data_IF_211276248366
#
_entry.id   IF_211276248366
#
_cell.length_a   1.000
_cell.length_b   1.000
_cell.length_c   1.000
_cell.angle_alpha   90.00
_cell.angle_beta   90.00
_cell.angle_gamma   90.00
#
_symmetry.space_group_name_H-M   'P 1'
#
loop_
_entity.id
_entity.type
_entity.pdbx_description
1 polymer ?
#
# COMPACT_ATOMS: atom_id res chain seq x y z
N UNK A 1 16.97 15.94 -4.85
CA UNK A 1 16.24 16.86 -3.53
C UNK A 1 16.59 15.49 -2.11
N UNK A 2 17.02 16.60 -1.47
CA UNK A 2 17.03 15.95 -0.22
C UNK A 2 16.02 15.04 0.67
N UNK A 3 15.61 14.01 1.37
CA UNK A 3 14.53 13.52 2.25
C UNK A 3 14.45 14.83 3.30
N UNK A 4 13.51 14.97 3.45
CA UNK A 4 12.76 15.58 5.01
C UNK A 4 13.33 14.72 6.39
N UNK A 5 14.12 15.04 7.07
CA UNK A 5 14.36 13.96 8.01
C UNK A 5 12.96 14.71 9.20
N UNK A 6 13.25 13.09 9.76
CA UNK A 6 11.79 12.73 10.94
C UNK A 6 12.48 13.41 12.03
N UNK A 7 11.38 14.12 12.94
CA UNK A 7 11.97 14.76 14.34
C UNK A 7 12.20 13.49 15.13
N UNK A 8 12.71 13.40 16.37
CA UNK A 8 12.88 12.49 17.24
C UNK A 8 10.91 12.67 17.73
N UNK A 9 10.53 13.66 17.92
CA UNK A 9 9.34 13.91 18.62
C UNK A 9 8.33 13.00 17.79
N UNK A 10 8.22 12.71 16.34
CA UNK A 10 7.57 12.63 15.75
C UNK A 10 7.47 11.03 15.84
N UNK A 11 8.58 10.36 15.76
CA UNK A 11 9.10 8.70 15.85
C UNK A 11 8.67 8.20 17.47
N UNK A 12 9.12 9.10 18.15
CA UNK A 12 8.54 8.87 19.43
C UNK A 12 7.07 8.78 19.83
N UNK A 13 6.53 9.70 18.85
CA UNK A 13 4.57 9.88 19.08
C UNK A 13 4.57 8.71 18.31
N UNK A 14 4.85 8.58 17.06
CA UNK A 14 4.32 7.42 16.19
C UNK A 14 4.35 5.90 17.05
N UNK A 15 5.76 5.73 17.62
CA UNK A 15 5.62 4.66 18.00
C UNK A 15 4.94 4.61 19.85
N UNK A 16 5.00 5.52 20.63
CA UNK A 16 3.66 5.51 21.77
C UNK A 16 2.13 5.17 21.57
N UNK A 17 1.90 5.79 19.55
CA UNK A 17 0.25 5.57 19.45
C UNK A 17 0.54 4.09 18.73
N UNK A 18 1.37 3.44 18.02
CA UNK A 18 0.98 2.20 17.58
C UNK A 18 1.14 0.71 19.07
N UNK A 19 2.07 1.11 19.79
CA UNK A 19 1.90 0.51 21.17
C UNK A 19 0.65 0.39 21.32
N UNK A 20 0.03 1.96 21.54
CA UNK A 20 -1.88 2.07 21.66
C UNK A 20 -2.84 1.01 21.04
N UNK A 21 -2.11 0.49 20.19
CA UNK A 21 -3.23 0.03 18.72
C UNK A 21 -3.89 1.51 17.95
N UNK A 22 -3.85 2.59 18.34
CA UNK A 22 -3.95 3.83 17.53
C UNK A 22 -2.59 4.21 15.91
N UNK A 23 -3.60 4.38 14.74
CA UNK A 23 -2.69 4.82 13.96
C UNK A 23 -2.93 6.01 13.50
N UNK A 24 -2.28 6.90 13.06
CA UNK A 24 -2.25 8.45 12.47
C UNK A 24 -3.34 8.76 11.61
N UNK A 25 -3.57 7.71 10.75
CA UNK A 25 -5.13 8.16 9.78
C UNK A 25 -5.99 7.40 10.40
N UNK A 26 -5.71 6.69 11.44
CA UNK A 26 -7.40 6.37 12.56
C UNK A 26 -7.58 4.54 11.88
N UNK A 27 -6.94 3.89 11.19
CA UNK A 27 -7.21 2.58 10.42
C UNK A 27 -6.93 1.98 11.68
N UNK A 28 -7.26 0.71 11.72
CA UNK A 28 -6.93 -0.97 12.61
C UNK A 28 -5.31 -0.81 12.22
N UNK A 29 -4.35 -1.76 12.89
CA UNK A 29 -3.51 -2.51 12.70
C UNK A 29 -3.25 -3.18 11.56
N UNK A 30 -4.82 -3.86 11.34
CA UNK A 30 -4.86 -4.85 10.07
C UNK A 30 -5.70 -4.54 9.02
N UNK A 31 -5.82 -3.55 8.87
CA UNK A 31 -6.89 -3.00 7.93
C UNK A 31 -5.78 -1.69 7.04
N UNK A 32 -6.40 -2.45 5.53
CA UNK A 32 -5.34 -2.05 4.36
C UNK A 32 -6.55 -0.89 3.86
N UNK A 33 -6.10 0.02 3.26
CA UNK A 33 -6.27 1.40 2.11
C UNK A 33 -6.91 0.77 1.42
N UNK A 34 -8.16 1.72 0.05
CA UNK A 34 -9.17 1.49 -0.73
C UNK A 34 -7.78 1.16 -1.64
N UNK A 35 -8.23 0.16 -2.22
CA UNK A 35 -7.99 -0.15 -3.37
C UNK A 35 -8.78 0.13 -4.96
N UNK A 36 -8.39 1.39 -5.57
CA UNK A 36 -8.82 1.71 -6.74
C UNK A 36 -7.72 0.97 -8.08
N UNK A 37 -8.79 0.93 -9.18
CA UNK A 37 -7.78 0.25 -10.43
C UNK A 37 -8.81 0.61 -11.41
N UNK A 38 -7.65 1.63 -12.23
CA UNK A 38 -8.33 2.32 -13.29
C UNK A 38 -7.57 1.92 -14.55
N UNK A 39 -8.41 1.24 -15.92
CA UNK A 39 -7.53 0.71 -17.25
C UNK A 39 -7.78 2.43 -18.00
N UNK A 40 -6.61 1.52 -18.96
CA UNK A 40 -5.95 2.56 -19.94
C UNK A 40 -7.19 2.28 -21.22
N UNK A 41 -7.17 3.33 -22.03
CA UNK A 41 -7.51 3.09 -23.58
C UNK A 41 -6.50 1.82 -24.06
N UNK A 42 -5.73 1.82 -24.26
CA UNK A 42 -4.84 0.77 -24.64
C UNK A 42 -4.81 -0.55 -23.60
N UNK A 43 -4.79 -1.97 -24.35
CA UNK A 43 -4.61 -2.70 -23.43
C UNK A 43 -3.49 -2.99 -22.91
N UNK A 44 -3.04 -3.63 -21.62
CA UNK A 44 -1.79 -3.80 -21.11
C UNK A 44 -1.60 -2.35 -20.17
N UNK A 45 -2.86 -1.01 -20.36
CA UNK A 45 -2.06 0.36 -19.20
C UNK A 45 -3.33 0.26 -18.32
N UNK A 46 -2.46 0.83 -17.25
CA UNK A 46 -3.79 0.63 -15.71
C UNK A 46 -2.72 1.38 -14.77
N UNK A 47 -3.33 1.95 -14.29
CA UNK A 47 -3.23 3.38 -12.95
C UNK A 47 -3.74 2.34 -12.00
N UNK A 48 -2.89 1.95 -11.01
CA UNK A 48 -3.49 1.54 -9.45
C UNK A 48 -3.05 2.65 -8.55
N UNK A 49 -4.34 2.77 -7.78
CA UNK A 49 -4.06 3.64 -6.77
C UNK A 49 -4.59 2.96 -5.09
N UNK A 50 -3.28 3.15 -4.10
CA UNK A 50 -4.09 2.63 -2.88
C UNK A 50 -3.68 3.58 -1.96
N UNK A 51 -5.07 4.37 -1.46
CA UNK A 51 -5.14 5.21 -1.02
C UNK A 51 -4.58 6.61 -1.90
N UNK A 52 -3.24 7.56 -1.90
CA UNK A 52 -2.96 8.31 -2.11
C UNK A 52 -1.81 7.66 -3.18
N UNK A 53 -1.05 6.31 -2.89
CA UNK A 53 0.07 6.00 -3.57
C UNK A 53 -0.66 5.55 -4.81
N UNK A 54 0.18 6.05 -5.79
CA UNK A 54 -0.47 5.55 -7.12
C UNK A 54 1.01 5.25 -8.19
N UNK A 55 0.55 4.06 -9.44
CA UNK A 55 1.23 3.53 -10.06
C UNK A 55 0.50 2.81 -10.99
N UNK A 56 1.61 3.29 -12.58
CA UNK A 56 1.07 3.69 -13.44
C UNK A 56 1.82 2.19 -14.08
N UNK A 57 1.11 0.87 -14.66
CA UNK A 57 1.59 -0.39 -15.43
C UNK A 57 1.43 0.03 -16.92
N UNK A 58 2.72 -0.45 -17.49
CA UNK A 58 2.47 -0.78 -18.80
C UNK A 58 2.94 -2.04 -19.02
N UNK A 59 2.20 -2.39 -20.36
CA UNK A 59 2.65 -3.52 -20.67
C UNK A 59 3.12 -3.36 -21.81
N UNK A 60 4.30 -4.09 -22.69
CA UNK A 60 4.67 -4.29 -24.11
C UNK A 60 5.66 -5.37 -24.67
N UNK A 61 4.93 -5.91 -26.19
CA UNK A 61 5.82 -7.13 -26.37
C UNK A 61 5.86 -6.80 -27.82
N UNK A 62 7.42 -7.73 -27.65
CA UNK A 62 8.58 -7.39 -28.60
C UNK A 62 8.79 -8.48 -29.02
N UNK A 63 8.77 -9.01 -30.76
CA UNK A 63 9.62 -10.54 -31.31
C UNK A 63 11.21 -10.85 -30.72
N UNK A 64 11.63 -11.46 -30.54
CA UNK A 64 12.75 -11.19 -29.85
C UNK A 64 13.68 -13.00 -29.84
N UNK A 65 15.02 -13.43 -30.40
CA UNK A 65 15.38 -14.58 -29.92
C UNK A 65 15.02 -15.32 -28.48
N UNK A 66 15.28 -16.01 -28.29
CA UNK A 66 14.84 -16.81 -26.56
C UNK A 66 16.14 -16.83 -25.82
N UNK A 67 16.08 -17.30 -25.36
CA UNK A 67 17.53 -17.53 -23.98
C UNK A 67 17.90 -18.88 -24.41
N UNK A 68 19.45 -18.60 -25.08
CA UNK A 68 19.65 -20.26 -25.47
C UNK A 68 19.68 -21.21 -24.05
N UNK A 69 19.40 -20.93 -23.23
CA UNK A 69 19.13 -22.10 -21.92
C UNK A 69 17.59 -22.81 -21.77
N UNK A 70 17.11 -21.71 -22.32
CA UNK A 70 15.14 -22.30 -22.68
C UNK A 70 14.96 -21.58 -24.44
N UNK A 71 15.30 -22.54 -25.16
CA UNK A 71 14.47 -22.02 -26.29
C UNK A 71 13.10 -22.81 -26.88
N UNK A 72 12.54 -22.69 -25.38
CA UNK A 72 11.33 -23.11 -25.36
C UNK A 72 10.29 -22.11 -25.28
N UNK A 73 10.48 -21.08 -24.28
CA UNK A 73 9.79 -20.49 -23.21
C UNK A 73 10.42 -18.94 -23.75
N UNK A 74 8.94 -18.11 -23.76
CA UNK A 74 9.51 -16.51 -23.85
C UNK A 74 10.29 -15.96 -22.80
N UNK A 75 10.30 -14.64 -23.09
CA UNK A 75 10.93 -13.69 -21.77
C UNK A 75 10.53 -12.54 -21.28
N UNK A 76 9.86 -12.29 -19.80
CA UNK A 76 9.36 -11.65 -18.97
C UNK A 76 10.58 -10.80 -18.39
N UNK A 77 10.27 -9.52 -18.65
CA UNK A 77 10.85 -8.51 -17.98
C UNK A 77 10.05 -7.85 -17.00
N UNK A 78 10.82 -7.04 -16.01
CA UNK A 78 9.95 -6.06 -15.10
C UNK A 78 10.87 -5.43 -14.48
N UNK A 79 10.01 -4.13 -14.78
CA UNK A 79 10.81 -2.87 -14.52
C UNK A 79 10.56 -1.27 -13.77
N UNK A 80 10.88 -1.20 -12.59
CA UNK A 80 10.28 -0.51 -11.62
C UNK A 80 10.78 0.80 -12.00
N UNK A 81 10.73 2.14 -12.60
CA UNK A 81 11.00 2.77 -12.42
C UNK A 81 10.62 4.71 -11.42
N UNK A 82 11.33 4.89 -10.42
CA UNK A 82 11.15 5.65 -9.40
C UNK A 82 11.39 7.12 -9.52
N UNK A 83 11.03 7.93 -10.26
CA UNK A 83 10.91 9.54 -10.85
C UNK A 83 10.86 10.15 -9.48
N UNK A 84 11.12 11.44 -9.91
CA UNK A 84 10.96 12.67 -8.89
C UNK A 84 9.54 12.97 -8.81
N UNK A 85 8.79 12.39 -9.80
CA UNK A 85 7.56 12.78 -9.74
C UNK A 85 6.68 11.99 -8.76
N UNK A 86 7.38 10.79 -8.02
CA UNK A 86 6.98 9.91 -7.16
C UNK A 86 7.53 10.82 -5.43
N UNK A 87 8.41 11.32 -5.10
CA UNK A 87 8.63 11.86 -4.14
C UNK A 87 10.31 12.91 -4.74
N UNK A 88 10.43 14.04 -4.38
CA UNK A 88 11.09 14.77 -4.45
C UNK A 88 12.98 14.33 -4.33
N UNK A 89 13.16 13.15 -3.69
CA UNK A 89 14.10 12.54 -3.09
C UNK A 89 14.81 11.28 -3.85
N UNK A 90 13.88 11.06 -4.59
CA UNK A 90 14.09 10.03 -5.96
C UNK A 90 15.00 11.00 -6.99
N UNK A 91 16.12 10.46 -7.65
CA UNK A 91 16.71 10.65 -8.71
C UNK A 91 16.52 10.24 -10.01
N UNK A 92 16.16 10.73 -11.19
CA UNK A 92 15.91 9.99 -12.02
C UNK A 92 17.26 9.15 -12.81
N UNK A 93 17.12 7.73 -12.73
CA UNK A 93 18.44 7.13 -13.59
C UNK A 93 19.33 6.61 -12.33
N UNK A 94 19.25 7.11 -10.73
CA UNK A 94 19.74 6.78 -9.80
C UNK A 94 18.91 5.28 -9.35
N UNK A 95 19.79 4.26 -10.12
CA UNK A 95 18.45 3.03 -9.14
C UNK A 95 19.05 3.20 -7.21
N UNK A 96 17.93 3.28 -6.36
CA UNK A 96 17.57 3.79 -5.13
C UNK A 96 17.84 2.13 -4.83
N UNK A 97 18.33 1.91 -3.79
CA UNK A 97 17.92 0.40 -2.80
C UNK A 97 16.70 -0.05 -2.97
N UNK A 98 15.51 0.84 -2.54
CA UNK A 98 14.11 0.55 -2.67
C UNK A 98 13.78 0.26 -4.03
N UNK A 99 14.35 0.67 -4.83
CA UNK A 99 14.40 0.35 -6.56
C UNK A 99 14.26 -0.80 -6.44
N UNK A 100 15.47 -1.39 -6.34
CA UNK A 100 16.08 -2.98 -6.56
C UNK A 100 15.82 -4.02 -5.97
N UNK A 101 14.71 -3.29 -4.58
CA UNK A 101 14.11 -4.66 -3.47
C UNK A 101 12.54 -4.47 -4.32
N UNK A 102 12.26 -3.70 -4.40
CA UNK A 102 10.77 -3.89 -5.53
C UNK A 102 11.03 -4.37 -6.51
N UNK A 103 12.14 -4.48 -7.36
CA UNK A 103 11.90 -5.15 -8.84
C UNK A 103 12.49 -6.48 -8.41
N UNK A 104 13.14 -6.66 -7.91
CA UNK A 104 13.84 -8.26 -7.18
C UNK A 104 12.34 -9.34 -6.37
N UNK A 105 11.64 -8.10 -5.87
CA UNK A 105 10.61 -8.81 -5.18
C UNK A 105 9.35 -9.14 -6.47
N UNK A 106 9.38 -8.54 -6.67
CA UNK A 106 8.22 -8.79 -8.00
C UNK A 106 9.16 -9.65 -9.05
N UNK A 107 9.74 -9.98 -9.32
CA UNK A 107 10.33 -10.89 -10.27
C UNK A 107 10.49 -12.11 -9.62
N UNK A 108 11.07 -12.47 -8.01
CA UNK A 108 9.93 -13.68 -7.32
C UNK A 108 8.79 -13.78 -7.53
N UNK A 109 8.10 -12.90 -7.52
CA UNK A 109 6.74 -13.02 -7.32
C UNK A 109 5.95 -13.21 -8.38
N UNK A 110 6.22 -13.27 -9.68
CA UNK A 110 5.80 -12.92 -10.96
C UNK A 110 6.35 -14.09 -11.92
N UNK A 111 7.83 -14.04 -11.84
CA UNK A 111 8.91 -15.09 -12.82
C UNK A 111 9.19 -16.65 -12.15
N UNK A 112 9.62 -16.46 -10.78
CA UNK A 112 10.02 -17.68 -9.91
C UNK A 112 8.54 -18.43 -9.45
N UNK A 113 7.51 -17.84 -9.16
CA UNK A 113 6.25 -18.82 -9.00
C UNK A 113 5.72 -19.18 -10.76
N UNK A 114 6.11 -18.41 -11.73
CA UNK A 114 5.79 -18.63 -12.86
C UNK A 114 3.99 -18.11 -13.02
N UNK A 115 3.98 -17.62 -12.46
CA UNK A 115 2.47 -16.68 -12.92
C UNK A 115 1.67 -17.20 -13.96
N UNK A 116 3.24 -16.54 -15.52
CA UNK A 116 2.21 -16.36 -16.62
C UNK A 116 2.81 -17.80 -17.55
N UNK A 117 2.46 -18.26 -18.28
CA UNK A 117 2.72 -19.38 -19.49
C UNK A 117 3.49 -18.52 -20.25
N UNK A 118 5.17 -19.47 -19.64
CA UNK A 118 5.72 -18.45 -20.90
C UNK A 118 5.93 -19.98 -22.18
N UNK A 119 5.40 -20.57 -22.14
CA UNK A 119 5.65 -21.56 -23.24
C UNK A 119 4.61 -21.20 -24.86
N UNK A 120 3.55 -20.63 -23.65
CA UNK A 120 2.51 -19.98 -24.50
C UNK A 120 3.36 -18.42 -25.23
N UNK A 121 4.15 -18.10 -24.93
CA UNK A 121 5.27 -17.17 -25.59
C UNK A 121 6.17 -17.19 -26.27
N UNK A 122 5.85 -18.68 -27.02
CA UNK A 122 7.09 -18.96 -28.35
C UNK A 122 6.09 -19.60 -29.63
N UNK A 123 6.80 -18.66 -30.38
CA UNK A 123 6.32 -18.92 -32.13
C UNK A 123 7.02 -19.97 -32.51
N UNK A 124 8.13 -19.83 -32.70
CA UNK A 124 9.51 -21.02 -33.45
C UNK A 124 10.04 -20.98 -32.69
N UNK A 125 10.19 -22.39 -31.84
CA UNK A 125 11.29 -22.57 -31.10
C UNK A 125 12.47 -22.41 -30.98
N UNK A 126 13.78 -22.37 -30.53
CA UNK A 126 15.02 -21.80 -30.69
C UNK A 126 15.03 -20.30 -31.42
N UNK A 127 14.28 -19.74 -32.13
CA UNK A 127 14.53 -18.83 -33.32
C UNK A 127 13.88 -17.46 -32.92
N UNK A 128 12.32 -17.66 -32.58
CA UNK A 128 11.33 -16.61 -32.36
C UNK A 128 10.65 -16.89 -31.31
N UNK A 129 10.77 -15.68 -30.17
CA UNK A 129 9.95 -15.87 -28.80
C UNK A 129 9.37 -14.61 -28.52
N UNK A 130 7.88 -14.38 -28.26
CA UNK A 130 7.70 -13.12 -27.48
C UNK A 130 8.39 -12.88 -26.24
N UNK A 131 8.97 -11.51 -25.93
CA UNK A 131 9.40 -10.77 -24.89
C UNK A 131 8.55 -9.40 -24.39
N UNK A 132 8.10 -10.07 -23.11
CA UNK A 132 7.29 -9.15 -22.60
C UNK A 132 7.90 -8.27 -21.59
N UNK A 133 7.71 -6.77 -21.77
CA UNK A 133 8.17 -5.89 -20.62
C UNK A 133 7.26 -5.18 -19.90
N UNK A 134 6.67 -5.44 -18.70
CA UNK A 134 6.68 -4.88 -18.17
C UNK A 134 7.30 -3.30 -17.14
N UNK A 135 6.75 -2.53 -17.56
CA UNK A 135 6.99 -0.80 -17.10
C UNK A 135 5.94 -0.32 -16.01
N UNK A 136 6.65 -0.64 -14.50
CA UNK A 136 5.93 0.40 -13.61
C UNK A 136 6.63 1.48 -13.52
N UNK A 137 5.76 2.38 -13.60
CA UNK A 137 6.42 3.94 -13.13
C UNK A 137 5.43 4.56 -11.89
N UNK A 138 6.08 4.52 -10.73
CA UNK A 138 5.41 5.43 -9.55
C UNK A 138 5.37 6.73 -9.61
N UNK A 139 3.79 7.23 -10.10
CA UNK A 139 3.45 8.47 -9.76
C UNK A 139 3.34 9.11 -8.58
N UNK A 140 3.47 8.85 -7.61
CA UNK A 140 2.82 9.06 -6.16
C UNK A 140 3.12 8.56 -5.29
N UNK A 141 4.08 8.35 -4.23
CA UNK A 141 5.06 7.56 -3.33
C UNK A 141 3.91 8.15 -1.46
N UNK A 142 3.58 7.38 -1.52
CA UNK A 142 2.85 7.65 0.23
C UNK A 142 2.72 6.05 0.74
N UNK A 143 3.69 5.27 1.64
CA UNK A 143 4.26 4.41 1.63
C UNK A 143 3.61 3.07 0.34
N UNK A 144 4.06 1.94 1.07
CA UNK A 144 3.50 0.73 0.86
C UNK A 144 3.32 0.21 -0.95
N UNK A 145 4.72 0.71 -1.11
CA UNK A 145 4.88 0.78 -3.12
C UNK A 145 4.75 -0.70 -3.40
N UNK A 146 5.30 -2.08 -2.42
CA UNK A 146 5.60 -3.35 -3.05
C UNK A 146 4.17 -3.88 -3.43
N UNK A 147 3.38 -3.30 -2.86
CA UNK A 147 1.48 -3.95 -2.70
C UNK A 147 1.29 -3.40 -3.84
N UNK A 148 1.28 -2.07 -3.76
CA UNK A 148 0.74 -0.92 -5.15
C UNK A 148 1.21 -1.79 -6.36
N UNK A 149 2.25 -2.07 -6.29
CA UNK A 149 3.29 -2.47 -7.74
C UNK A 149 2.99 -3.65 -8.42
N UNK A 150 3.09 -4.86 -7.59
CA UNK A 150 2.28 -5.86 -7.48
C UNK A 150 0.93 -6.10 -8.16
N UNK A 151 -0.16 -5.66 -7.02
CA UNK A 151 -1.45 -5.47 -8.28
C UNK A 151 -1.42 -4.69 -9.23
N UNK A 152 -0.33 -3.85 -9.40
CA UNK A 152 -0.31 -2.81 -10.89
C UNK A 152 0.58 -4.28 -11.93
N UNK A 153 0.80 -4.90 -11.67
CA UNK A 153 1.66 -5.34 -12.74
C UNK A 153 1.07 -6.75 -12.56
N UNK A 154 0.26 -7.09 -11.81
CA UNK A 154 -0.99 -8.35 -11.64
C UNK A 154 -1.93 -8.10 -13.06
N UNK A 155 -2.88 -6.54 -12.80
CA UNK A 155 -3.69 -6.02 -13.50
C UNK A 155 -3.36 -5.68 -14.82
N UNK A 156 -2.30 -5.48 -14.80
CA UNK A 156 -1.39 -4.87 -16.61
C UNK A 156 -1.16 -6.39 -17.35
N UNK A 157 -0.68 -7.26 -16.67
CA UNK A 157 -0.64 -8.41 -17.35
C UNK A 157 -1.92 -9.22 -17.51
N UNK A 158 -2.54 -9.09 -16.69
CA UNK A 158 -4.02 -10.00 -17.13
C UNK A 158 -5.00 -9.06 -18.10
N UNK A 159 -4.97 -7.44 -17.81
CA UNK A 159 -5.53 -6.60 -18.94
C UNK A 159 -4.78 -6.51 -20.24
N UNK A 160 -3.03 -6.84 -20.42
CA UNK A 160 -2.92 -7.43 -21.98
C UNK A 160 -3.10 -8.00 -22.56
N UNK A 161 -3.21 -7.91 -24.21
CA UNK A 161 -3.32 -8.09 -25.54
C UNK A 161 -2.70 -8.14 -26.18
N UNK A 162 -1.89 -9.54 -26.53
CA UNK A 162 -0.89 -9.59 -27.95
C UNK A 162 -1.32 -9.87 -29.02
N UNK A 163 -0.88 -8.98 -30.41
CA UNK A 163 -1.97 -9.39 -31.24
C UNK A 163 -1.31 -10.90 -31.89
N UNK A 164 -2.22 -11.20 -32.78
CA UNK A 164 -1.69 -12.70 -33.20
C UNK A 164 -0.95 -12.81 -34.24
N UNK A 165 -0.09 -14.25 -34.29
CA UNK A 165 0.77 -14.60 -35.46
C UNK A 165 0.71 -15.39 -35.95
N UNK A 166 0.89 -15.53 -37.23
CA UNK A 166 0.70 -16.83 -38.43
C UNK A 166 1.88 -16.47 -38.68
N UNK A 167 2.59 -17.86 -38.68
CA UNK A 167 3.79 -18.62 -39.52
C UNK A 167 3.21 -19.21 -40.78
N UNK A 168 3.81 -18.52 -42.08
CA UNK A 168 3.91 -19.10 -43.42
C UNK A 168 4.77 -19.46 -43.97
N UNK A 169 5.65 -20.60 -44.47
CA UNK A 169 6.76 -21.04 -45.17
C UNK A 169 7.87 -20.28 -44.33
N UNK A 170 7.99 -20.23 -43.35
CA UNK A 170 9.05 -19.62 -41.76
C UNK A 170 9.21 -17.90 -42.12
N UNK A 171 8.42 -17.97 -42.46
CA UNK A 171 8.47 -16.32 -42.32
C UNK A 171 7.24 -16.13 -41.35
N UNK A 172 7.37 -14.72 -40.56
CA UNK A 172 6.45 -14.56 -39.28
C UNK A 172 5.47 -13.43 -39.95
N UNK A 173 4.09 -13.46 -39.83
CA UNK A 173 3.84 -12.30 -40.56
C UNK A 173 2.71 -11.95 -38.60
N UNK A 174 2.42 -10.73 -38.56
CA UNK A 174 2.19 -10.18 -37.64
C UNK A 174 0.90 -9.36 -37.97
N UNK A 175 -0.33 -9.91 -37.48
CA UNK A 175 -1.63 -9.10 -37.44
C UNK A 175 -1.57 -7.96 -36.82
N UNK A 176 -2.96 -7.03 -37.61
CA UNK A 176 -2.91 -6.11 -36.76
C UNK A 176 -3.96 -6.12 -36.38
N UNK A 177 -4.44 -5.53 -35.33
CA UNK A 177 -6.14 -5.65 -34.53
C UNK A 177 -7.12 -5.45 -35.01
N UNK A 178 -7.08 -4.86 -36.15
CA UNK A 178 -7.87 -4.36 -37.15
C UNK A 178 -8.11 -5.95 -37.93
N UNK A 179 -7.07 -6.44 -38.58
CA UNK A 179 -7.28 -7.91 -39.18
C UNK A 179 -7.66 -9.30 -38.16
N UNK A 180 -7.32 -9.29 -37.09
CA UNK A 180 -7.57 -10.15 -36.17
C UNK A 180 -7.77 -9.20 -34.59
N UNK A 181 -8.40 -9.94 -33.65
CA UNK A 181 -8.24 -10.11 -32.66
C UNK A 181 -7.54 -10.26 -32.14
N UNK A 182 -6.79 -9.28 -31.05
CA UNK A 182 -5.67 -9.93 -30.18
C UNK A 182 -5.84 -10.87 -28.71
N UNK A 183 -4.87 -11.37 -28.76
CA UNK A 183 -5.33 -12.72 -28.07
C UNK A 183 -4.93 -12.08 -26.20
N UNK A 184 -5.77 -12.88 -25.49
CA UNK A 184 -5.43 -12.37 -24.11
C UNK A 184 -4.10 -13.73 -23.43
N UNK A 185 -3.26 -12.98 -22.65
CA UNK A 185 -2.61 -13.32 -21.43
C UNK A 185 -2.67 -14.77 -20.74
N UNK A 186 -2.18 -16.12 -20.72
CA UNK A 186 -2.86 -17.07 -19.96
C UNK A 186 -1.97 -16.45 -18.94
N UNK A 187 -2.73 -16.66 -17.70
CA UNK A 187 -1.85 -16.66 -16.17
C UNK A 187 -2.42 -18.11 -15.66
N UNK A 188 -2.04 -19.25 -15.08
CA UNK A 188 -1.97 -20.26 -13.86
C UNK A 188 -2.55 -19.60 -13.15
N UNK A 189 -2.19 -18.45 -12.64
CA UNK A 189 -2.12 -18.33 -11.05
C UNK A 189 -2.19 -16.57 -10.91
N UNK A 190 -2.83 -15.86 -10.08
CA UNK A 190 -2.65 -14.55 -9.54
C UNK A 190 -1.76 -14.69 -8.54
N UNK A 191 -0.54 -13.83 -8.19
CA UNK A 191 -0.09 -13.94 -6.92
C UNK A 191 -0.34 -12.38 -6.64
N UNK A 192 -0.33 -11.61 -5.07
CA UNK A 192 -0.48 -10.59 -4.81
C UNK A 192 0.67 -10.37 -3.74
N UNK A 193 1.26 -9.35 -3.52
CA UNK A 193 2.28 -9.08 -2.61
C UNK A 193 1.16 -7.99 -1.39
N UNK A 194 1.95 -8.83 0.03
CA UNK A 194 0.93 -7.98 1.16
C UNK A 194 2.16 -7.70 2.29
N UNK A 195 2.58 -6.41 2.37
CA UNK A 195 3.47 -6.14 3.08
C UNK A 195 2.84 -5.89 4.43
N UNK A 196 3.88 -6.21 5.93
CA UNK A 196 3.81 -6.01 7.11
C UNK A 196 4.68 -5.17 8.06
N UNK A 197 4.88 -4.38 8.67
CA UNK A 197 5.49 -3.80 9.22
C UNK A 197 5.77 -3.80 10.89
N UNK A 198 7.07 -4.16 11.30
CA UNK A 198 7.12 -4.39 12.87
C UNK A 198 7.65 -3.29 13.90
N UNK A 199 7.08 -3.16 14.61
CA UNK A 199 7.07 -2.29 16.03
C UNK A 199 7.25 -3.22 17.13
N UNK A 200 8.19 -2.30 18.36
CA UNK A 200 8.44 -2.59 19.84
C UNK A 200 9.40 -3.90 19.50
N UNK A 201 10.42 -4.33 18.40
CA UNK A 201 11.23 -5.14 18.62
C UNK A 201 10.49 -6.80 18.49
N UNK A 202 9.36 -6.45 17.61
CA UNK A 202 9.27 -7.71 16.84
C UNK A 202 7.77 -7.56 17.75
N UNK A 203 6.97 -7.41 18.46
CA UNK A 203 5.85 -7.20 19.14
C UNK A 203 4.25 -7.25 18.58
N UNK A 204 4.30 -5.84 17.79
CA UNK A 204 3.00 -5.52 16.80
C UNK A 204 3.79 -5.86 15.42
N UNK A 205 2.83 -5.91 14.72
CA UNK A 205 2.64 -5.61 13.01
C UNK A 205 1.76 -4.95 12.65
N UNK A 206 1.85 -4.28 11.85
CA UNK A 206 0.81 -3.48 10.99
C UNK A 206 0.97 -3.72 9.34
N UNK A 207 -0.35 -3.96 9.12
CA UNK A 207 -0.56 -3.58 7.54
C UNK A 207 -0.41 -2.21 6.86
N UNK A 208 0.06 -2.47 5.54
CA UNK A 208 -0.43 -1.23 4.84
C UNK A 208 0.62 -0.55 5.22
N UNK A 209 1.58 0.08 5.68
CA UNK A 209 2.10 0.67 6.61
C UNK A 209 2.03 2.70 5.21
N UNK A 210 2.20 3.32 6.17
CA UNK A 210 2.42 4.69 5.67
C UNK A 210 3.95 5.35 5.38
N UNK A 211 4.12 6.25 4.56
CA UNK A 211 5.29 6.87 4.99
C UNK A 211 6.14 6.39 6.09
N UNK A 212 5.40 7.37 6.90
CA UNK A 212 6.32 7.81 8.40
C UNK A 212 6.40 6.58 8.90
N UNK A 213 5.33 5.77 9.20
CA UNK A 213 5.57 4.05 9.57
C UNK A 213 6.77 2.99 8.98
N UNK A 214 7.05 2.93 7.77
CA UNK A 214 7.80 2.66 7.00
C UNK A 214 9.07 3.34 7.78
N UNK A 215 9.36 4.67 7.68
CA UNK A 215 10.90 5.25 8.11
C UNK A 215 11.16 4.53 9.46
N UNK A 216 9.86 4.49 10.45
CA UNK A 216 10.11 4.12 11.59
C UNK A 216 10.46 3.13 11.61
N UNK A 217 9.99 1.89 10.95
CA UNK A 217 9.86 0.71 11.41
C UNK A 217 11.53 0.22 11.61
N UNK A 218 11.25 -1.11 12.35
CA UNK A 218 12.51 -1.86 12.75
C UNK A 218 12.75 -2.82 12.12
N UNK A 219 11.93 -4.04 11.31
CA UNK A 219 11.59 -4.88 10.26
C UNK A 219 10.71 -4.75 9.42
N UNK A 220 10.50 -5.15 8.18
CA UNK A 220 9.44 -4.79 7.16
C UNK A 220 9.04 -6.60 6.46
N UNK A 221 8.25 -7.08 6.53
CA UNK A 221 7.91 -8.56 6.16
C UNK A 221 7.20 -8.24 4.92
N UNK A 222 7.48 -9.00 3.96
CA UNK A 222 6.72 -8.56 2.72
C UNK A 222 5.91 -10.15 2.25
N UNK A 223 4.95 -10.50 2.01
CA UNK A 223 4.34 -11.74 1.83
C UNK A 223 4.07 -11.85 0.02
N UNK A 224 4.63 -12.66 -0.52
CA UNK A 224 3.92 -12.85 -2.49
C UNK A 224 2.97 -14.15 -2.23
N UNK A 225 1.27 -14.02 -2.13
CA UNK A 225 0.73 -15.15 -1.79
C UNK A 225 0.06 -15.34 -3.05
N UNK A 226 -0.38 -16.54 -3.49
CA UNK A 226 -1.29 -16.72 -4.74
C UNK A 226 -2.79 -16.52 -4.01
N UNK A 227 -3.67 -16.84 -5.06
CA UNK A 227 -5.10 -16.94 -5.38
C UNK A 227 -5.41 -17.91 -4.09
N UNK A 228 -4.86 -19.26 -4.52
CA UNK A 228 -4.66 -20.37 -3.62
C UNK A 228 -4.37 -20.17 -2.14
N UNK A 229 -3.81 -19.53 -1.37
CA UNK A 229 -3.45 -19.25 -0.35
C UNK A 229 -1.37 -19.98 0.02
N UNK A 230 -1.19 -20.32 -1.23
CA UNK A 230 0.52 -20.60 -1.19
C UNK A 230 1.10 -19.36 -1.20
N UNK A 231 2.78 -19.86 -0.72
CA UNK A 231 3.46 -18.76 -0.69
C UNK A 231 4.34 -18.63 -1.69
N UNK A 232 4.35 -17.76 -2.58
CA UNK A 232 5.25 -17.53 -3.77
C UNK A 232 6.86 -17.25 -3.30
N UNK A 233 6.60 -15.73 -2.62
CA UNK A 233 7.63 -15.11 -2.03
C UNK A 233 7.71 -14.94 -0.46
N UNK A 234 8.35 -14.97 0.40
CA UNK A 234 8.94 -14.13 1.60
C UNK A 234 10.16 -13.09 1.70
N UNK A 235 9.56 -11.95 1.59
CA UNK A 235 10.87 -10.74 1.85
C UNK A 235 10.87 -10.46 3.62
N UNK A 236 12.17 -10.55 4.17
CA UNK A 236 12.01 -10.43 5.89
C UNK A 236 13.02 -9.33 5.91
N UNK A 237 13.20 -7.89 5.98
CA UNK A 237 14.81 -6.84 5.88
C UNK A 237 13.98 -5.97 6.93
N UNK A 238 15.24 -6.08 7.91
CA UNK A 238 15.65 -5.10 9.11
C UNK A 238 16.20 -5.80 9.96
N UNK A 239 16.58 -5.52 11.21
CA UNK A 239 17.35 -6.31 12.36
C UNK A 239 16.51 -6.38 13.65
N UNK A 240 15.84 -6.30 13.32
CA UNK A 240 14.74 -7.12 14.73
C UNK A 240 14.07 -8.30 14.46
N UNK A 241 14.35 -9.13 15.75
CA UNK A 241 13.93 -10.46 15.73
C UNK A 241 12.52 -10.82 15.93
N UNK A 242 12.02 -11.45 14.74
CA UNK A 242 10.39 -11.63 14.29
C UNK A 242 9.95 -13.06 15.44
N UNK A 243 9.02 -12.52 16.32
CA UNK A 243 8.66 -14.16 16.78
C UNK A 243 7.67 -14.89 15.17
N UNK A 244 8.27 -16.52 15.82
CA UNK A 244 7.92 -17.53 14.62
C UNK A 244 6.12 -17.07 14.71
N UNK A 245 5.78 -17.17 15.54
CA UNK A 245 4.08 -17.29 15.89
C UNK A 245 3.59 -16.30 15.39
N UNK A 246 4.01 -14.33 15.37
CA UNK A 246 3.71 -13.81 14.70
C UNK A 246 4.11 -13.70 13.35
N UNK A 247 4.79 -14.36 12.77
CA UNK A 247 4.95 -14.46 10.98
C UNK A 247 3.96 -15.61 10.92
N UNK A 248 3.55 -16.70 11.33
CA UNK A 248 2.62 -17.52 11.21
C UNK A 248 1.30 -16.70 10.96
N UNK A 249 0.98 -16.04 12.09
CA UNK A 249 -0.33 -15.34 11.76
C UNK A 249 -0.71 -14.16 11.18
N UNK A 250 0.38 -13.10 10.85
CA UNK A 250 0.70 -12.64 9.26
C UNK A 250 0.48 -13.31 8.31
N UNK A 251 0.98 -13.99 8.18
CA UNK A 251 1.08 -15.26 6.80
C UNK A 251 -0.16 -15.09 6.70
N UNK A 252 -1.04 -15.78 7.64
CA UNK A 252 -2.55 -16.55 7.95
C UNK A 252 -3.31 -15.42 7.12
N UNK A 253 -3.19 -13.85 7.71
CA UNK A 253 -4.06 -12.64 7.63
C UNK A 253 -3.91 -12.02 6.12
N UNK A 254 -2.22 -12.11 5.91
CA UNK A 254 -1.93 -12.12 4.30
C UNK A 254 -2.68 -12.89 3.43
N UNK A 255 -2.96 -13.95 3.21
CA UNK A 255 -3.65 -14.74 3.17
C UNK A 255 -4.82 -15.00 2.50
N UNK A 256 -5.84 -14.55 3.14
CA UNK A 256 -7.10 -14.07 3.45
C UNK A 256 -6.92 -12.52 2.41
N UNK A 257 -6.58 -11.57 3.05
CA UNK A 257 -6.16 -10.40 2.49
C UNK A 257 -5.96 -10.25 0.57
N UNK A 258 -4.80 -11.50 0.58
CA UNK A 258 -4.50 -11.51 -1.04
C UNK A 258 -5.78 -12.21 -1.48
N UNK A 259 -6.75 -12.72 -1.57
CA UNK A 259 -7.81 -13.32 -1.94
C UNK A 259 -8.85 -12.58 -1.87
N UNK A 260 -8.87 -11.70 -0.98
CA UNK A 260 -9.75 -10.50 -1.16
C UNK A 260 -9.29 -9.44 -2.87
N UNK A 261 -8.12 -9.47 -2.51
CA UNK A 261 -7.42 -8.07 -3.99
C UNK A 261 -7.57 -8.97 -4.92
N UNK A 262 -7.76 -10.31 -4.96
CA UNK A 262 -7.03 -11.61 -6.46
C UNK A 262 -9.02 -11.24 -6.93
N UNK A 263 -9.80 -11.35 -5.61
CA UNK A 263 -11.35 -10.95 -6.43
C UNK A 263 -11.65 -9.84 -6.71
N UNK A 264 -11.17 -8.74 -6.05
CA UNK A 264 -11.50 -7.20 -6.53
C UNK A 264 -11.33 -7.11 -8.20
N UNK A 265 -9.92 -7.73 -8.18
CA UNK A 265 -8.81 -7.46 -9.41
C UNK A 265 -9.46 -8.25 -10.79
N UNK A 266 -10.18 -9.53 -10.83
CA UNK A 266 -11.06 -10.39 -11.17
C UNK A 266 -12.45 -9.85 -12.00
N UNK A 267 -12.92 -9.03 -10.79
CA UNK A 267 -14.00 -7.98 -11.06
C UNK A 267 -13.97 -6.69 -11.20
N UNK A 268 -13.00 -6.14 -11.40
CA UNK A 268 -12.24 -4.60 -12.03
C UNK A 268 -12.42 -5.29 -13.25
N UNK A 269 -11.84 -6.54 -14.36
CA UNK A 269 -11.30 -6.91 -14.93
C UNK A 269 -12.92 -7.27 -15.92
N UNK A 270 -13.42 -7.72 -15.54
CA UNK A 270 -14.98 -8.13 -15.96
C UNK A 270 -15.47 -6.90 -16.05
N UNK A 271 -15.93 -5.81 -15.21
CA UNK A 271 -16.44 -4.96 -15.80
C UNK A 271 -15.62 -3.84 -16.62
N UNK A 272 -14.57 -4.07 -17.11
CA UNK A 272 -14.19 -3.39 -18.08
C UNK A 272 -14.23 -4.26 -19.80
N UNK A 273 -13.92 -5.27 -19.25
CA UNK A 273 -14.55 -5.81 -20.48
C UNK A 273 -16.48 -5.76 -21.10
N UNK A 274 -16.92 -6.10 -19.77
CA UNK A 274 -18.04 -5.69 -20.34
C UNK A 274 -18.82 -3.76 -20.55
N UNK A 275 -17.78 -2.73 -20.11
CA UNK A 275 -17.68 -1.55 -20.45
C UNK A 275 -17.48 -1.16 -21.90
N UNK A 276 -16.17 -2.34 -22.23
CA UNK A 276 -15.97 -2.36 -23.75
C UNK A 276 -17.11 -2.41 -24.94
N UNK A 277 -17.14 -4.17 -24.48
CA UNK A 277 -18.46 -4.56 -25.02
C UNK A 277 -19.75 -4.13 -25.35
N UNK A 278 -19.96 -3.11 -24.47
CA UNK A 278 -20.97 -1.84 -24.25
C UNK A 278 -20.84 -0.72 -24.87
N UNK A 279 -19.61 -1.01 -25.63
CA UNK A 279 -19.63 0.60 -26.47
C UNK A 279 -18.82 1.94 -26.19
N UNK A 280 -18.88 1.69 -24.25
CA UNK A 280 -18.61 3.06 -23.56
C UNK A 280 -17.39 3.50 -24.03
N UNK A 281 -17.12 4.82 -23.40
CA UNK A 281 -15.58 5.69 -23.40
C UNK A 281 -15.29 4.97 -22.54
N UNK A 282 -14.12 4.35 -22.65
CA UNK A 282 -13.08 3.60 -21.84
C UNK A 282 -11.43 4.74 -21.87
N UNK A 283 -11.08 4.68 -20.90
CA UNK A 283 -9.76 4.82 -20.80
C UNK A 283 -9.35 6.37 -19.61
N UNK A 284 -7.95 6.67 -19.33
CA UNK A 284 -7.98 7.55 -18.12
C UNK A 284 -8.52 8.79 -18.49
N UNK A 285 -8.71 9.33 -19.52
CA UNK A 285 -9.76 10.88 -19.96
C UNK A 285 -10.84 10.59 -19.45
N UNK A 286 -12.03 9.63 -19.71
CA UNK A 286 -13.07 9.21 -18.82
C UNK A 286 -12.97 8.64 -17.42
N UNK A 287 -11.91 7.98 -16.99
CA UNK A 287 -11.70 8.89 -15.45
C UNK A 287 -11.48 9.75 -14.68
N UNK A 288 -10.79 10.63 -15.68
CA UNK A 288 -10.82 11.53 -15.03
C UNK A 288 -12.13 12.68 -14.71
N UNK A 289 -13.12 12.29 -15.90
CA UNK A 289 -14.03 13.05 -16.40
C UNK A 289 -15.04 12.72 -15.27
N UNK A 290 -14.95 11.42 -14.66
CA UNK A 290 -15.91 10.79 -13.79
C UNK A 290 -15.18 10.60 -12.30
N UNK A 291 -14.21 11.87 -11.86
CA UNK A 291 -13.43 11.95 -10.89
C UNK A 291 -12.78 10.39 -9.96
N UNK A 292 -12.53 9.62 -10.55
CA UNK A 292 -12.10 8.15 -10.30
C UNK A 292 -10.59 8.14 -10.32
N UNK A 293 -9.93 8.98 -11.04
CA UNK A 293 -8.28 9.30 -11.11
C UNK A 293 -8.50 10.85 -10.44
N UNK A 294 -8.40 10.87 -9.64
CA UNK A 294 -7.68 12.82 -9.52
C UNK A 294 -6.37 12.75 -9.45
N UNK A 295 -6.06 13.55 -9.86
CA UNK A 295 -5.11 14.35 -10.36
C UNK A 295 -4.30 15.41 -9.39
N UNK A 296 -5.44 15.22 -8.15
CA UNK A 296 -4.93 16.93 -7.45
C UNK A 296 -6.04 17.66 -8.69
N UNK A 297 -6.97 17.73 -8.73
CA UNK A 297 -8.09 18.90 -9.13
C UNK A 297 -9.78 18.51 -8.06
N UNK A 298 -9.58 18.79 -7.21
CA UNK A 298 -10.83 19.34 -6.40
C UNK A 298 -11.22 20.55 -7.46
N UNK A 299 -12.48 20.20 -8.19
CA UNK A 299 -13.06 21.91 -8.34
C UNK A 299 -12.59 22.47 -6.87
N UNK A 300 -11.67 23.43 -7.17
CA UNK A 300 -11.69 24.33 -5.94
C UNK A 300 -13.04 24.51 -5.19
N UNK A 301 -13.47 24.45 -4.10
CA UNK A 301 -14.38 24.14 -2.87
C UNK A 301 -15.45 25.39 -3.90
N UNK A 302 -16.28 25.31 -4.56
CA UNK A 302 -17.13 26.49 -5.21
C UNK A 302 -17.63 26.85 -4.10
N UNK A 303 -17.05 28.04 -3.34
CA UNK A 303 -17.86 28.33 -2.39
C UNK A 303 -19.52 28.54 -2.64
N UNK A 304 -20.23 27.66 -2.05
CA UNK A 304 -21.51 27.32 -2.57
C UNK A 304 -21.65 28.60 -1.17
N UNK A 305 -21.71 29.59 -1.90
CA UNK A 305 -22.56 30.46 -1.48
C UNK A 305 -24.12 30.36 -1.11
N UNK A 306 -24.28 30.37 0.31
CA UNK A 306 -25.64 30.06 0.65
C UNK A 306 -26.86 30.53 -0.50
N UNK A 307 -27.48 30.37 -1.46
CA UNK A 307 -28.39 31.30 -2.41
C UNK A 307 -27.57 31.39 -3.73
N UNK A 308 -26.88 30.57 -4.07
CA UNK A 308 -26.47 30.74 -5.69
C UNK A 308 -26.53 29.49 -6.82
N UNK A 309 -27.66 29.89 -7.57
CA UNK A 309 -28.26 29.01 -8.50
C UNK A 309 -28.08 28.90 -9.59
N UNK A 310 -27.16 28.01 -10.23
CA UNK A 310 -27.34 27.85 -11.77
C UNK A 310 -28.31 27.79 -12.44
N UNK A 311 -28.74 28.82 -13.41
CA UNK A 311 -29.92 29.27 -14.24
C UNK A 311 -29.26 28.09 -15.63
N UNK A 312 -29.21 26.66 -15.69
CA UNK A 312 -29.03 26.69 -16.98
C UNK A 312 -30.10 26.65 -17.97
N UNK A 313 -30.54 27.95 -18.40
CA UNK A 313 -31.20 27.50 -20.20
C UNK A 313 -31.01 26.51 -20.66
N UNK A 314 -32.15 25.75 -19.65
CA UNK A 314 -32.95 24.64 -21.10
C UNK A 314 -34.18 24.85 -21.35
N UNK A 315 -34.51 25.41 -22.29
CA UNK A 315 -35.62 25.81 -22.55
C UNK A 315 -37.00 24.58 -22.28
N UNK A 316 -37.97 24.88 -21.86
CA UNK A 316 -39.64 24.38 -21.95
C UNK A 316 -39.49 22.94 -21.66
N UNK A 317 -39.87 22.42 -20.55
CA UNK A 317 -41.30 22.17 -20.27
C UNK A 317 -42.34 21.33 -18.57
N UNK A 318 -42.92 22.00 -18.68
CA UNK A 318 -44.20 22.50 -17.90
C UNK A 318 -44.34 21.76 -16.34
N UNK A 319 -44.97 22.08 -15.44
CA UNK A 319 -45.07 22.26 -13.87
C UNK A 319 -45.52 21.08 -13.33
N UNK A 320 -45.37 20.75 -11.75
CA UNK A 320 -46.38 20.48 -10.94
C UNK A 320 -45.74 18.97 -10.17
N UNK A 321 -45.16 20.03 -8.70
CA UNK A 321 -45.84 19.30 -7.75
C UNK A 321 -44.72 20.09 -6.30
N UNK A 322 -45.77 21.02 -5.49
CA UNK A 322 -45.77 21.16 -4.04
C UNK A 322 -44.52 21.67 -3.30
N UNK A 323 -45.06 23.06 -3.29
CA UNK A 323 -44.03 23.47 -2.33
C UNK A 323 -44.00 22.69 -0.32
N UNK A 324 -43.37 22.85 -0.11
CA UNK A 324 -43.57 22.32 1.56
C UNK A 324 -42.40 23.16 2.59
N UNK A 325 -42.87 24.50 3.20
CA UNK A 325 -42.16 25.55 4.38
C UNK A 325 -41.71 25.00 4.88
N UNK A 326 -40.41 24.74 5.89
CA UNK A 326 -40.23 25.37 7.14
C UNK A 326 -39.83 24.30 8.32
N UNK A 327 -39.01 23.78 9.07
CA UNK A 327 -38.14 25.04 9.74
C UNK A 327 -37.05 24.60 10.08
N UNK A 328 -35.37 25.58 10.30
CA UNK A 328 -34.46 25.75 10.54
C UNK A 328 -34.68 26.29 12.22
N UNK A 329 -34.18 25.67 12.81
CA UNK A 329 -33.82 26.16 14.35
C UNK A 329 -32.91 27.11 14.31
N UNK A 330 -32.91 28.76 14.42
CA UNK A 330 -31.77 28.98 15.01
C UNK A 330 -31.59 29.44 16.71
N UNK A 331 -30.57 29.94 16.75
CA UNK A 331 -30.55 29.86 18.28
C UNK A 331 -29.68 31.66 18.28
N UNK A 332 -30.98 32.63 19.06
CA UNK A 332 -30.55 33.81 19.16
C UNK A 332 -29.57 34.58 19.50
N UNK A 333 -28.89 34.28 20.26
CA UNK A 333 -27.78 34.87 21.21
C UNK A 333 -26.27 34.57 20.63
N UNK A 334 -25.77 35.13 19.53
CA UNK A 334 -24.11 35.46 19.26
C UNK A 334 -24.27 37.14 18.92
N UNK A 335 -24.04 37.83 19.71
CA UNK A 335 -23.48 39.29 19.55
C UNK A 335 -21.56 38.99 18.91
N UNK A 336 -21.10 39.90 17.70
CA UNK A 336 -19.92 40.10 17.93
C UNK A 336 -19.88 41.00 18.08
N UNK A 337 -18.35 41.11 18.92
CA UNK A 337 -18.37 42.62 19.22
C UNK A 337 -17.29 41.74 20.46
N UNK A 338 -15.94 41.06 20.63
CA UNK A 338 -15.08 41.12 21.80
C UNK A 338 -13.71 41.91 21.28
N UNK A 339 -13.59 43.12 21.24
CA UNK A 339 -12.26 43.52 21.17
C UNK A 339 -10.50 42.53 22.06
N UNK A 340 -9.83 42.68 21.36
CA UNK A 340 -8.68 41.71 21.94
C UNK A 340 -7.80 42.83 22.87
N UNK A 341 -7.34 42.09 24.07
CA UNK A 341 -7.47 42.68 25.54
C UNK A 341 -5.85 43.05 25.07
N UNK A 342 -5.15 44.03 25.68
CA UNK A 342 -4.31 45.26 25.20
C UNK A 342 -2.90 44.60 26.21
N UNK A 343 -1.88 45.37 25.61
CA UNK A 343 -0.32 45.99 25.49
C UNK A 343 -0.55 46.32 26.99
N UNK A 344 -0.07 46.56 28.17
CA UNK A 344 0.53 47.23 28.89
C UNK A 344 2.03 47.25 29.40
N UNK A 345 2.47 48.58 29.34
CA UNK A 345 4.01 49.39 29.01
C UNK A 345 4.37 49.41 30.51
N UNK A 346 5.51 49.43 30.17
CA UNK A 346 6.73 49.61 31.38
C UNK A 346 6.95 49.58 32.89
N UNK A 347 8.46 49.99 32.85
CA UNK A 347 9.19 50.18 34.00
C UNK A 347 9.42 49.23 35.39
N UNK A 348 10.60 48.37 35.44
CA UNK A 348 11.30 48.87 36.31
C UNK A 348 12.82 47.97 35.92
N UNK A 349 13.66 49.09 36.10
CA UNK A 349 15.23 48.90 35.28
C UNK A 349 16.19 47.64 36.21
N UNK A 350 17.31 47.55 35.04
CA UNK A 350 18.51 47.00 35.05
C UNK A 350 19.02 46.14 36.16
N UNK A 351 20.98 45.22 35.21
CA UNK A 351 21.07 45.44 34.29
C UNK A 351 21.38 43.75 33.72
N UNK A 352 22.35 43.50 32.97
CA UNK A 352 23.55 42.64 32.82
C UNK A 352 24.44 43.23 33.62
N UNK A 353 25.24 41.87 33.86
CA UNK A 353 26.74 41.74 34.87
C UNK A 353 26.98 40.16 33.96
N UNK A 354 28.20 40.03 33.01
CA UNK A 354 29.02 39.11 32.73
C UNK A 354 29.81 38.26 33.36
N UNK A 355 29.77 36.89 33.15
CA UNK A 355 31.38 36.03 33.38
C UNK A 355 31.67 35.08 34.94
N UNK A 356 31.78 34.16 34.46
CA UNK A 356 33.29 33.02 35.17
C UNK A 356 32.52 32.68 36.43
N UNK A 357 33.01 31.40 36.79
CA UNK A 357 33.98 30.49 38.30
C UNK A 357 32.60 30.47 38.90
N UNK A 358 32.87 28.55 38.67
CA UNK A 358 32.93 28.56 40.03
C UNK A 358 32.26 27.19 41.09
N UNK A 359 32.90 25.63 41.04
CA UNK A 359 32.31 24.49 41.30
C UNK A 359 31.73 24.79 42.99
N UNK A 360 31.16 23.78 43.52
CA UNK A 360 31.10 23.08 44.16
C UNK A 360 29.83 22.33 44.77
N UNK A 361 30.31 21.38 45.30
CA UNK A 361 29.06 19.66 45.95
C UNK A 361 28.25 20.03 46.72
N UNK A 362 26.89 19.47 46.93
CA UNK A 362 26.72 18.76 48.37
C UNK A 362 25.13 17.94 48.14
N UNK A 363 26.36 16.47 48.31
CA UNK A 363 25.15 15.36 48.71
C UNK A 363 24.47 16.04 49.60
N UNK A 364 23.48 14.97 50.02
CA UNK A 364 21.91 15.20 51.32
C UNK A 364 20.98 14.58 51.19
N UNK A 365 20.63 13.18 51.50
CA UNK A 365 19.75 12.74 51.89
C UNK A 365 18.57 13.77 53.05
N UNK A 366 17.53 13.45 53.20
CA UNK A 366 17.07 12.57 54.43
C UNK A 366 15.08 12.70 54.30
N UNK A 367 14.71 11.78 54.21
CA UNK A 367 13.07 11.45 54.33
C UNK A 367 12.28 12.06 55.46
N UNK A 368 11.25 12.64 55.38
CA UNK A 368 10.05 11.82 56.10
C UNK A 368 9.14 13.28 56.14
N UNK A 369 7.99 11.89 56.14
CA UNK A 369 6.30 12.23 56.56
C UNK A 369 5.40 12.62 55.67
N UNK A 370 4.95 11.75 55.16
CA UNK A 370 3.60 11.10 55.29
C UNK A 370 1.87 11.86 56.00
N UNK A 371 1.42 11.32 54.59
CA UNK A 371 -0.58 11.44 55.17
C UNK A 371 -1.28 12.63 54.81
N UNK A 372 -2.41 11.85 53.88
CA UNK A 372 -3.70 12.12 54.36
C UNK A 372 -4.32 12.43 52.84
N UNK A 373 -4.99 10.69 52.24
CA UNK A 373 -6.86 11.06 52.56
C UNK A 373 -7.73 9.85 51.48
N UNK A 374 -7.80 9.20 51.77
CA UNK A 374 -8.78 7.92 51.57
C UNK A 374 -9.66 8.18 50.13
N UNK A 375 -9.58 7.21 48.94
CA UNK A 375 -10.73 6.89 48.62
C UNK A 375 -10.99 5.51 48.46
N UNK A 376 -11.98 4.56 49.04
CA UNK A 376 -11.64 3.13 48.40
C UNK A 376 -12.75 3.18 47.42
N UNK A 377 -12.22 1.52 46.54
CA UNK A 377 -13.12 0.93 45.65
C UNK A 377 -12.99 -0.41 45.54
N UNK A 378 -13.77 -1.20 46.13
CA UNK A 378 -13.74 -2.96 46.10
C UNK A 378 -14.35 -3.11 44.97
N UNK A 379 -12.98 -4.72 44.93
CA UNK A 379 -13.22 -5.68 43.58
C UNK A 379 -13.06 -6.50 44.34
N UNK A 380 -13.91 -7.72 44.61
CA UNK A 380 -13.95 -9.15 45.14
C UNK A 380 -12.66 -10.21 44.56
N UNK A 381 -11.96 -10.72 45.04
CA UNK A 381 -11.49 -11.36 44.85
C UNK A 381 -12.03 -13.27 44.84
N UNK A 382 -12.41 -13.67 43.90
CA UNK A 382 -12.75 -15.36 44.35
C UNK A 382 -11.68 -16.46 44.49
N UNK A 383 -11.16 -17.07 44.98
CA UNK A 383 -10.49 -18.14 45.18
C UNK A 383 -11.15 -19.47 44.44
N UNK A 384 -10.01 -19.98 43.58
CA UNK A 384 -10.40 -21.44 43.55
C UNK A 384 -9.09 -22.13 43.66
N UNK A 385 -9.02 -22.93 44.54
CA UNK A 385 -8.01 -24.21 45.04
C UNK A 385 -8.16 -25.01 43.84
N UNK A 386 -7.32 -26.05 43.45
CA UNK A 386 -7.71 -27.30 42.91
C UNK A 386 -5.55 -27.84 42.83
N UNK A 387 -5.16 -28.52 43.26
CA UNK A 387 -5.17 -30.07 43.95
C UNK A 387 -3.97 -30.50 42.91
N UNK A 388 -2.78 -30.77 43.35
CA UNK A 388 -1.67 -31.96 42.89
C UNK A 388 -1.92 -32.98 42.12
N UNK A 389 -1.63 -33.34 41.58
CA UNK A 389 -0.97 -34.86 40.89
C UNK A 389 0.70 -35.14 40.52
N UNK A 390 1.47 -35.14 41.66
CA UNK A 390 2.63 -36.22 40.98
C UNK A 390 2.36 -37.04 40.35
N UNK A 391 3.07 -38.03 39.42
CA UNK A 391 3.26 -39.47 39.03
C UNK A 391 4.36 -39.33 38.60
N UNK A 392 5.55 -40.33 38.96
CA UNK A 392 7.03 -40.52 38.81
C UNK A 392 7.40 -41.87 38.13
N UNK A 393 7.87 -42.02 37.13
CA UNK A 393 9.01 -43.19 37.05
C UNK A 393 9.20 -43.37 35.65
N UNK A 394 10.72 -42.71 35.17
CA UNK A 394 11.88 -43.90 34.90
C UNK A 394 11.89 -44.59 33.98
N UNK A 395 13.31 -44.21 33.25
CA UNK A 395 13.41 -45.44 32.25
C UNK A 395 13.69 -45.88 31.39
N UNK A 396 13.91 -46.12 30.06
CA UNK A 396 14.84 -46.99 29.35
C UNK A 396 15.57 -46.29 28.18
N UNK A 397 16.81 -46.50 28.01
CA UNK A 397 17.82 -46.51 26.70
C UNK A 397 17.19 -47.58 25.70
N UNK A 398 17.79 -46.84 24.50
CA UNK A 398 17.96 -47.72 23.37
C UNK A 398 18.47 -46.98 22.03
N UNK A 399 19.90 -47.55 21.33
CA UNK A 399 20.31 -47.28 20.23
C UNK A 399 19.90 -47.42 19.17
N UNK A 400 21.13 -46.76 18.19
CA UNK A 400 21.23 -47.26 16.76
C UNK A 400 19.66 -46.89 15.87
N UNK A 401 20.18 -45.67 14.54
CA UNK A 401 21.32 -46.63 13.43
C UNK A 401 21.60 -45.28 12.45
N UNK A 402 22.76 -44.88 12.52
CA UNK A 402 23.50 -44.60 11.04
C UNK A 402 22.97 -45.15 10.09
N UNK A 403 22.44 -44.51 8.93
CA UNK A 403 22.96 -44.99 7.53
C UNK A 403 23.54 -44.07 6.58
N UNK A 404 24.51 -44.94 5.80
CA UNK A 404 24.76 -45.07 4.94
C UNK A 404 25.00 -43.78 3.92
#
# INVERSE_FOLDING_TARGET
MKETPLSLCEKNFVIQAIKQNQRLDGRNNDEFRSLRINYGSDWGSVIVALGETKVLGQVSSELGEPKATRPNEGILHINVELGPMAAAHFEAGRNCELTVQINRTLERTFKDSRAIDLESLCVISEERVWMLRVDLNVLNHEGNLIDCCSVATLCALAHFRRPDVSVIEDEIRIHTSAEKEPLKMVMHHYPVCVSYVIFDGGRIAVADPTVAEERISDTQMIFGINSFGELCCLNLGGSSLTSPTLLLQCSKKAAKHAKSVVKQVKQSLENDSEAREAGKKVGFAECLHQNTITSLGEDRLVLKLRNFTFNDITEEDEPNKKIVQGKLYSNPHYKPDTKWIPEAASDNSIPLESDTDGSENLQGKVKECLERSDVKANFPISKQKLAIKQITSSDSEEEEKVIL
#
